data_IF_351660017039
#
_entry.id   IF_351660017039
#
_cell.length_a   1.000
_cell.length_b   1.000
_cell.length_c   1.000
_cell.angle_alpha   90.00
_cell.angle_beta   90.00
_cell.angle_gamma   90.00
#
_symmetry.space_group_name_H-M   'P 1'
#
loop_
_entity.id
_entity.type
_entity.pdbx_description
1 polymer ?
#
# COMPACT_ATOMS: atom_id res chain seq x y z
N UNK A 1 4.38 6.68 -0.46
CA UNK A 1 4.02 5.79 0.38
C UNK A 1 2.86 5.50 0.79
N UNK A 2 1.56 4.87 0.09
CA UNK A 2 0.31 4.76 0.85
C UNK A 2 -0.01 3.58 2.09
N UNK A 3 -1.05 3.62 2.25
CA UNK A 3 -1.75 2.81 3.22
C UNK A 3 -3.17 2.65 3.06
N UNK A 4 -3.40 1.14 3.05
CA UNK A 4 -4.45 0.78 1.84
C UNK A 4 -4.31 0.97 0.54
N UNK A 5 -3.82 1.85 0.47
CA UNK A 5 -3.76 2.17 -0.94
C UNK A 5 -3.88 0.95 -2.38
N UNK A 6 -3.42 1.46 -3.85
CA UNK A 6 -2.60 0.20 -4.92
C UNK A 6 -2.37 -0.93 -4.16
N UNK A 7 -0.88 -0.69 -3.58
CA UNK A 7 0.15 -1.89 -3.66
C UNK A 7 -0.33 -2.76 -2.72
N UNK A 8 -0.66 -2.27 -1.13
CA UNK A 8 -1.30 -3.23 -0.17
C UNK A 8 -2.71 -3.87 -0.77
N UNK A 9 -3.31 -3.30 -1.39
CA UNK A 9 -4.51 -3.87 -1.59
C UNK A 9 -4.33 -5.09 -3.03
N UNK A 10 -3.33 -4.45 -4.07
CA UNK A 10 -2.97 -5.53 -4.68
C UNK A 10 -2.21 -6.80 -4.20
N UNK A 11 -1.34 -6.77 -3.31
CA UNK A 11 -0.74 -7.52 -2.64
C UNK A 11 -1.56 -8.50 -2.40
N UNK A 12 -2.72 -7.79 -1.19
CA UNK A 12 -3.69 -8.92 -0.59
C UNK A 12 -4.22 -9.66 -1.58
N UNK A 13 -5.11 -9.15 -2.72
CA UNK A 13 -5.63 -9.53 -3.57
C UNK A 13 -4.83 -11.00 -4.65
N UNK A 14 -3.77 -10.61 -4.27
CA UNK A 14 -3.02 -11.81 -4.95
C UNK A 14 -2.95 -12.79 -4.15
N UNK A 15 -2.48 -12.77 -2.79
CA UNK A 15 -1.86 -13.66 -1.55
C UNK A 15 -3.03 -14.30 -1.14
N UNK A 16 -3.93 -13.21 -0.78
CA UNK A 16 -5.51 -13.66 0.30
C UNK A 16 -6.65 -12.62 -0.06
N UNK A 17 -6.94 -13.50 -1.55
CA UNK A 17 -8.13 -12.49 -1.95
C UNK A 17 -9.02 -12.59 -1.26
N UNK A 18 -9.58 -13.79 -0.48
CA UNK A 18 -10.78 -13.95 0.20
C UNK A 18 -10.98 -12.59 1.67
N UNK A 19 -9.92 -11.92 1.79
CA UNK A 19 -9.77 -11.16 2.96
C UNK A 19 -9.95 -9.66 2.79
N UNK A 20 -10.21 -9.40 0.81
CA UNK A 20 -10.75 -8.43 0.62
C UNK A 20 -12.13 -8.11 0.26
N UNK A 21 -12.64 -7.33 0.60
CA UNK A 21 -14.07 -7.10 0.77
C UNK A 21 -14.56 -6.20 -0.73
N UNK A 22 -14.38 -6.92 -2.04
CA UNK A 22 -14.35 -6.38 -3.03
C UNK A 22 -15.36 -5.06 -3.28
N UNK A 23 -16.84 -5.01 -2.54
CA UNK A 23 -17.77 -4.30 -2.88
C UNK A 23 -17.87 -3.61 -1.65
N UNK A 24 -16.47 -3.32 -0.84
CA UNK A 24 -16.35 -2.27 -0.50
C UNK A 24 -15.54 -0.87 -0.61
N UNK A 25 -15.12 -1.55 -2.08
CA UNK A 25 -13.26 -0.98 -2.54
C UNK A 25 -14.24 0.52 -3.27
N UNK A 26 -14.87 0.47 -3.79
CA UNK A 26 -15.25 2.19 -3.96
C UNK A 26 -15.83 2.84 -3.11
N UNK A 27 -16.18 2.53 -2.04
CA UNK A 27 -16.50 3.83 -1.05
C UNK A 27 -14.96 3.68 0.12
N UNK A 28 -14.00 2.67 0.17
CA UNK A 28 -12.66 2.93 0.40
C UNK A 28 -12.21 3.71 -0.56
N UNK A 29 -12.07 3.96 -1.78
CA UNK A 29 -11.02 4.63 -2.59
C UNK A 29 -11.66 6.12 -2.56
N UNK A 30 -13.38 6.40 -2.54
CA UNK A 30 -14.21 7.74 -2.64
C UNK A 30 -13.60 8.78 -1.22
N UNK A 31 -12.93 8.17 -0.18
CA UNK A 31 -13.26 8.43 1.40
C UNK A 31 -11.35 7.96 1.35
N UNK A 32 -10.85 8.29 0.71
CA UNK A 32 -9.37 7.91 0.43
C UNK A 32 -8.24 9.64 0.19
N UNK A 33 -7.34 9.13 1.42
CA UNK A 33 -6.75 10.59 1.34
C UNK A 33 -5.49 10.73 0.00
N UNK A 34 -5.11 11.65 -0.63
CA UNK A 34 -4.16 11.24 -1.97
C UNK A 34 -2.62 11.22 -1.44
N UNK A 35 -2.85 11.83 0.28
CA UNK A 35 -1.19 11.82 0.38
C UNK A 35 -1.36 11.65 2.05
N UNK A 36 -0.21 11.84 2.71
CA UNK A 36 -0.03 11.79 4.39
C UNK A 36 0.06 13.03 4.51
N UNK A 37 -1.08 13.62 4.74
CA UNK A 37 -1.36 14.90 5.80
C UNK A 37 -0.65 16.39 4.84
N UNK A 38 0.05 17.26 5.41
CA UNK A 38 0.53 18.26 4.27
C UNK A 38 2.09 18.21 4.45
N UNK A 39 3.02 18.55 3.55
CA UNK A 39 4.05 18.67 3.62
C UNK A 39 4.83 20.11 3.29
N UNK A 40 5.38 20.66 4.42
CA UNK A 40 6.11 21.49 3.65
C UNK A 40 7.82 21.28 4.05
N UNK A 41 8.76 21.49 3.17
CA UNK A 41 10.55 21.48 3.12
C UNK A 41 10.49 20.10 3.74
N UNK A 42 10.11 18.98 3.43
CA UNK A 42 10.13 17.89 4.43
C UNK A 42 9.76 17.49 5.29
N UNK A 43 8.65 18.24 5.97
CA UNK A 43 8.03 18.27 7.38
C UNK A 43 6.41 18.02 6.95
N UNK A 44 6.13 17.08 7.73
CA UNK A 44 4.63 17.00 7.35
C UNK A 44 4.14 17.54 8.67
N UNK A 45 3.18 18.59 8.69
CA UNK A 45 2.87 18.99 9.66
C UNK A 45 1.23 18.97 9.63
N UNK A 46 0.59 17.55 9.48
CA UNK A 46 -0.03 17.09 10.05
C UNK A 46 0.10 16.56 11.33
N UNK A 47 -0.72 16.09 12.43
CA UNK A 47 -0.08 15.69 14.04
C UNK A 47 -0.30 14.38 13.68
N UNK A 48 -1.51 13.97 13.02
CA UNK A 48 -2.52 12.77 13.04
C UNK A 48 -3.11 12.59 11.87
N UNK A 49 -3.77 11.39 11.52
CA UNK A 49 -4.15 10.99 10.67
C UNK A 49 -5.62 11.05 10.48
N UNK A 50 -6.30 11.37 11.57
CA UNK A 50 -7.65 12.00 11.42
C UNK A 50 -7.64 13.39 11.00
N UNK A 51 -6.31 14.12 10.38
CA UNK A 51 -6.73 15.61 9.98
C UNK A 51 -6.57 14.87 8.30
N UNK A 52 -6.42 14.28 8.10
CA UNK A 52 -6.40 14.00 6.47
C UNK A 52 -7.21 12.67 6.15
N UNK A 53 -7.07 11.87 6.79
CA UNK A 53 -7.83 10.83 6.34
C UNK A 53 -8.75 10.14 7.61
N UNK A 54 -10.74 10.16 7.17
CA UNK A 54 -11.46 9.62 7.94
C UNK A 54 -11.37 7.71 8.39
N UNK A 55 -11.04 7.85 6.93
CA UNK A 55 -11.16 6.09 6.69
C UNK A 55 -9.95 5.00 7.04
N UNK A 56 -8.62 6.17 6.72
CA UNK A 56 -7.40 5.52 7.00
C UNK A 56 -6.34 5.26 5.70
N UNK A 57 -7.48 5.07 4.77
CA UNK A 57 -6.65 4.99 3.47
C UNK A 57 -5.94 6.17 2.69
N UNK A 58 -4.63 5.78 2.30
CA UNK A 58 -4.20 6.97 1.83
C UNK A 58 -3.84 5.93 0.42
N UNK A 59 -4.27 6.92 -0.99
CA UNK A 59 -3.91 6.01 -2.63
C UNK A 59 -5.07 5.95 -2.56
N UNK A 60 -5.21 5.30 -4.11
CA UNK A 60 -6.18 5.17 -4.68
C UNK A 60 -6.51 2.78 -4.75
N UNK A 61 -7.17 2.38 -3.59
CA UNK A 61 -7.24 0.84 -4.02
C UNK A 61 -7.65 0.38 -4.67
N UNK A 62 -8.67 0.67 -5.84
CA UNK A 62 -8.92 0.80 -7.32
C UNK A 62 -7.69 0.21 -8.41
N UNK A 63 -6.45 0.63 -8.03
CA UNK A 63 -5.33 0.88 -8.64
C UNK A 63 -4.85 -0.38 -8.47
N UNK A 64 -4.76 -1.21 -7.50
CA UNK A 64 -4.27 -2.53 -7.20
C UNK A 64 -4.89 -3.89 -7.24
N UNK A 65 -4.41 -4.57 -8.67
CA UNK A 65 -4.82 -5.56 -8.76
C UNK A 65 -4.43 -6.55 -8.52
N UNK A 66 -4.80 -7.78 -8.77
CA UNK A 66 -3.91 -9.12 -8.32
C UNK A 66 -2.89 -9.20 -9.28
N UNK A 67 -2.97 -9.11 -10.18
CA UNK A 67 -1.71 -9.30 -11.63
C UNK A 67 -0.10 -8.11 -11.20
N UNK A 68 -0.74 -7.17 -10.24
CA UNK A 68 0.28 -5.88 -9.82
C UNK A 68 0.82 -6.56 -8.35
N UNK A 69 -0.18 -7.13 -7.58
CA UNK A 69 -0.05 -8.27 -6.39
C UNK A 69 1.43 -9.37 -6.84
N UNK A 70 0.73 -10.16 -7.54
CA UNK A 70 2.02 -11.19 -8.06
C UNK A 70 3.55 -9.56 -8.46
N UNK A 71 3.35 -9.37 -9.15
CA UNK A 71 4.69 -8.57 -9.60
C UNK A 71 5.46 -8.69 -8.41
N UNK A 72 4.38 -7.49 -7.77
CA UNK A 72 5.59 -6.87 -6.41
C UNK A 72 6.03 -8.21 -5.45
N UNK A 73 5.15 -9.42 -5.56
CA UNK A 73 5.51 -10.31 -4.44
C UNK A 73 6.99 -10.45 -5.55
N UNK A 74 6.91 -11.00 -6.67
CA UNK A 74 8.14 -11.41 -7.55
C UNK A 74 9.32 -10.41 -6.81
N UNK A 75 9.25 -9.32 -7.25
CA UNK A 75 10.02 -8.35 -7.11
C UNK A 75 10.77 -8.02 -5.81
N UNK A 76 9.71 -8.05 -4.92
CA UNK A 76 10.44 -7.80 -3.01
C UNK A 76 11.16 -9.24 -2.88
N UNK A 77 10.45 -10.31 -3.25
CA UNK A 77 11.15 -11.55 -3.09
C UNK A 77 12.70 -11.67 -3.65
N UNK A 78 13.14 -11.20 -4.96
CA UNK A 78 13.99 -11.53 -5.11
C UNK A 78 15.18 -10.90 -4.96
N UNK A 79 14.59 -9.18 -4.50
CA UNK A 79 15.00 -8.18 -3.45
C UNK A 79 15.77 -8.69 -2.56
N UNK A 80 14.82 -9.46 -1.64
CA UNK A 80 15.54 -9.89 -0.07
C UNK A 80 16.15 -11.14 -0.13
N UNK A 81 15.93 -12.14 -1.11
CA UNK A 81 17.35 -13.13 -1.20
C UNK A 81 17.85 -12.59 -1.72
N UNK A 82 18.63 -11.79 -2.36
CA UNK A 82 20.00 -11.07 -2.87
C UNK A 82 20.31 -10.64 -1.19
N UNK A 83 19.65 -10.11 -0.29
CA UNK A 83 20.28 -9.67 0.56
C UNK A 83 20.50 -10.80 1.86
N UNK A 84 19.95 -11.78 1.89
CA UNK A 84 20.02 -12.82 2.33
C UNK A 84 21.32 -13.91 1.90
N UNK A 85 21.17 -13.66 0.35
CA UNK A 85 22.42 -14.18 -0.46
C UNK A 85 24.12 -13.08 0.47
N UNK A 86 23.71 -12.23 0.18
CA UNK A 86 24.91 -11.24 0.55
C UNK A 86 25.48 -11.67 2.09
N UNK A 87 24.32 -11.70 2.73
CA UNK A 87 24.81 -11.69 4.49
C UNK A 87 25.13 -13.25 4.57
N UNK A 88 24.96 -14.47 3.89
CA UNK A 88 25.57 -15.74 4.09
C UNK A 88 26.49 -16.07 3.40
N UNK A 89 27.04 -14.99 2.79
CA UNK A 89 28.28 -15.18 1.91
C UNK A 89 29.74 -14.60 2.79
N UNK A 90 29.07 -14.16 3.72
CA UNK A 90 29.83 -13.50 4.49
C UNK A 90 30.23 -14.11 5.94
#
# INVERSE_FOLDING_TARGET
MGHAGPLETAMLRHVAPGLVREGEIEAAAADAADSWGEWVRGVNLAHDSHEFTDNGVVGDPREGDADRGAELLSVATDALCAVVRAVADR
#
